data_IF_987071140412
#
_entry.id   IF_987071140412
#
_cell.length_a   1.000
_cell.length_b   1.000
_cell.length_c   1.000
_cell.angle_alpha   90.00
_cell.angle_beta   90.00
_cell.angle_gamma   90.00
#
_symmetry.space_group_name_H-M   'P 1'
#
loop_
_entity.id
_entity.type
_entity.pdbx_description
1 polymer ?
#
# COMPACT_ATOMS: atom_id res chain seq x y z
N UNK A 1 17.38 -4.28 14.22
CA UNK A 1 18.24 -3.04 12.98
C UNK A 1 17.23 -3.36 11.86
N UNK A 2 17.28 -2.38 11.14
CA UNK A 2 16.54 -2.24 9.84
C UNK A 2 16.69 -3.50 9.09
N UNK A 3 17.85 -4.13 8.96
CA UNK A 3 17.79 -5.59 8.42
C UNK A 3 17.23 -6.81 8.99
N UNK A 4 17.32 -6.38 10.30
CA UNK A 4 15.99 -7.75 11.27
C UNK A 4 15.03 -7.72 11.52
N UNK A 5 14.29 -6.37 11.22
CA UNK A 5 13.15 -5.58 11.14
C UNK A 5 12.62 -6.28 9.33
N UNK A 6 13.45 -5.96 8.27
CA UNK A 6 13.06 -6.68 6.91
C UNK A 6 12.88 -8.03 7.00
N UNK A 7 14.14 -8.84 7.44
CA UNK A 7 14.00 -10.38 7.42
C UNK A 7 12.75 -10.80 8.07
N UNK A 8 12.31 -10.11 9.30
CA UNK A 8 11.51 -10.85 10.16
C UNK A 8 10.17 -10.29 9.01
N UNK A 9 9.86 -9.38 8.57
CA UNK A 9 8.43 -9.18 7.82
C UNK A 9 8.57 -10.40 6.63
N UNK A 10 9.88 -10.59 5.84
CA UNK A 10 9.94 -11.30 4.93
C UNK A 10 9.41 -12.90 5.33
N UNK A 11 9.31 -13.66 6.69
CA UNK A 11 9.20 -14.63 7.64
C UNK A 11 7.75 -14.42 7.69
N UNK A 12 7.36 -13.58 8.35
CA UNK A 12 5.77 -13.15 8.34
C UNK A 12 5.09 -13.58 7.27
N UNK A 13 5.69 -12.38 5.83
CA UNK A 13 4.86 -12.53 4.76
C UNK A 13 4.90 -14.02 3.94
N UNK A 14 5.84 -14.64 3.75
CA UNK A 14 6.27 -15.73 3.82
C UNK A 14 5.16 -16.90 4.09
N UNK A 15 4.82 -16.84 5.32
CA UNK A 15 3.91 -17.26 6.43
C UNK A 15 2.70 -17.22 5.74
N UNK A 16 2.31 -15.91 5.51
CA UNK A 16 0.96 -15.41 5.16
C UNK A 16 0.78 -15.82 3.69
N UNK A 17 1.15 -15.63 2.98
CA UNK A 17 1.27 -16.17 1.53
C UNK A 17 1.32 -17.54 1.34
N UNK A 18 1.48 -18.48 1.86
CA UNK A 18 1.49 -19.94 2.30
C UNK A 18 0.33 -20.26 3.01
N UNK A 19 -0.69 -20.16 3.66
CA UNK A 19 -1.60 -20.02 4.35
C UNK A 19 -2.91 -20.90 3.47
N UNK A 20 -4.05 -21.79 3.51
CA UNK A 20 -4.72 -22.35 2.62
C UNK A 20 -6.00 -21.20 3.06
N UNK A 21 -6.67 -20.89 1.64
CA UNK A 21 -7.69 -19.92 2.00
C UNK A 21 -8.91 -19.84 2.74
N UNK A 22 -9.13 -20.97 3.71
CA UNK A 22 -9.82 -21.18 4.81
C UNK A 22 -9.17 -20.94 6.41
N UNK A 23 -7.97 -20.75 6.36
CA UNK A 23 -7.46 -20.48 7.53
C UNK A 23 -7.20 -18.79 8.05
N UNK A 24 -8.36 -18.61 8.24
CA UNK A 24 -8.66 -17.07 8.39
C UNK A 24 -8.18 -16.73 9.69
N UNK A 25 -7.98 -17.44 10.54
CA UNK A 25 -7.67 -16.97 12.13
C UNK A 25 -6.10 -17.03 11.99
N UNK A 26 -5.71 -17.87 11.25
CA UNK A 26 -4.12 -17.86 11.07
C UNK A 26 -3.53 -16.85 10.28
N UNK A 27 -4.71 -16.32 9.01
CA UNK A 27 -4.13 -14.84 8.37
C UNK A 27 -4.24 -13.99 9.35
N UNK A 28 -5.57 -14.01 10.12
CA UNK A 28 -5.58 -12.59 10.77
C UNK A 28 -4.51 -12.25 12.04
N UNK A 29 -3.75 -13.80 12.60
CA UNK A 29 -2.73 -13.20 13.66
C UNK A 29 -1.89 -13.17 12.69
N UNK A 30 -1.41 -13.68 11.83
CA UNK A 30 -0.12 -13.23 11.66
C UNK A 30 -0.01 -11.53 11.12
N UNK A 31 -1.37 -10.93 9.84
CA UNK A 31 -1.24 -10.19 10.41
C UNK A 31 -1.18 -8.87 11.18
N UNK A 32 -1.89 -9.52 12.28
CA UNK A 32 -1.78 -8.31 13.51
C UNK A 32 -0.18 -8.74 14.02
N UNK A 33 0.54 -9.67 13.52
CA UNK A 33 2.22 -9.76 14.22
C UNK A 33 2.90 -8.51 13.10
N UNK A 34 2.68 -8.74 11.87
CA UNK A 34 2.97 -8.23 10.88
C UNK A 34 3.03 -6.88 10.90
N UNK A 35 1.86 -5.80 10.59
CA UNK A 35 1.35 -4.74 10.23
C UNK A 35 0.83 -3.78 11.75
N UNK A 36 0.97 -2.62 11.34
CA UNK A 36 1.15 -1.51 12.63
C UNK A 36 -0.70 -1.27 12.74
N UNK A 37 -1.36 -1.50 11.93
CA UNK A 37 -3.19 -1.67 12.39
C UNK A 37 -3.85 -2.36 10.83
N UNK A 38 -4.18 -3.57 11.26
CA UNK A 38 -4.62 -4.83 10.68
C UNK A 38 -6.12 -4.99 11.29
N UNK A 39 -6.94 -4.23 12.41
CA UNK A 39 -7.64 -4.90 12.62
C UNK A 39 -9.19 -4.91 11.71
N UNK A 40 -9.63 -6.33 11.70
CA UNK A 40 -10.36 -6.54 10.10
C UNK A 40 -9.86 -6.76 8.88
N UNK A 41 -8.53 -6.26 8.98
CA UNK A 41 -8.32 -6.29 7.61
C UNK A 41 -8.45 -8.31 6.79
N UNK A 42 -8.61 -8.14 5.25
CA UNK A 42 -9.02 -8.82 4.58
C UNK A 42 -7.61 -8.78 3.38
N UNK A 43 -6.84 -9.58 3.57
CA UNK A 43 -6.10 -9.37 2.45
C UNK A 43 -5.55 -11.04 1.50
N UNK A 44 -6.04 -10.53 0.09
CA UNK A 44 -5.94 -12.04 -0.26
C UNK A 44 -4.23 -12.00 -0.48
N UNK A 45 -3.40 -13.22 -0.38
CA UNK A 45 -2.31 -13.69 -0.85
C UNK A 45 -2.01 -13.58 -2.23
N UNK A 46 -1.27 -12.92 -3.07
CA UNK A 46 0.32 -12.55 -2.26
C UNK A 46 0.43 -11.46 -2.39
N UNK A 47 0.71 -11.36 -0.88
CA UNK A 47 1.09 -9.53 -0.27
C UNK A 47 2.26 -9.46 0.22
N UNK A 48 2.52 -8.20 -0.14
CA UNK A 48 4.15 -8.25 -0.09
C UNK A 48 4.66 -7.13 0.71
N UNK A 49 5.61 -6.51 1.49
CA UNK A 49 5.96 -5.66 2.11
C UNK A 49 7.42 -5.33 2.33
N UNK A 50 7.89 -3.96 2.74
CA UNK A 50 9.16 -4.20 3.60
C UNK A 50 9.58 -4.30 4.70
N UNK A 51 8.95 -3.78 5.94
CA UNK A 51 9.02 -4.06 7.12
C UNK A 51 7.28 -4.80 7.65
N UNK A 52 6.16 -3.67 7.35
CA UNK A 52 5.35 -4.07 7.75
C UNK A 52 4.62 -3.33 8.91
N UNK A 53 5.20 -2.86 9.50
CA UNK A 53 4.93 -2.27 10.99
C UNK A 53 4.36 -0.94 10.59
N UNK A 54 5.06 -0.01 9.63
CA UNK A 54 4.68 1.16 8.92
C UNK A 54 3.23 1.24 8.12
N UNK A 55 2.34 -0.08 7.98
CA UNK A 55 1.07 -0.09 7.33
C UNK A 55 0.32 -0.14 8.52
N UNK A 56 -0.68 1.04 8.38
CA UNK A 56 -1.61 1.10 9.12
C UNK A 56 -3.31 1.36 8.42
N UNK A 57 -3.94 0.18 8.51
CA UNK A 57 -5.10 0.07 7.97
C UNK A 57 -6.19 0.05 8.90
N UNK A 58 -7.24 0.81 8.29
CA UNK A 58 -8.47 1.39 9.01
C UNK A 58 -9.37 0.52 8.83
N UNK A 59 -10.93 0.36 9.18
CA UNK A 59 -12.02 -0.84 9.31
C UNK A 59 -12.20 -1.16 8.17
N UNK A 60 -12.84 -2.16 7.96
CA UNK A 60 -13.51 -3.14 6.65
C UNK A 60 -12.74 -2.54 5.38
N UNK A 61 -10.92 -2.80 5.58
CA UNK A 61 -9.63 -2.89 4.62
C UNK A 61 -10.36 -4.40 3.42
N UNK A 62 -10.42 -4.60 2.44
CA UNK A 62 -9.91 -5.22 1.36
C UNK A 62 -8.79 -5.33 0.72
N UNK A 63 -8.52 -6.25 0.35
CA UNK A 63 -7.09 -6.23 -0.63
C UNK A 63 -7.19 -7.33 -1.79
N UNK A 64 -7.15 -7.56 -3.01
CA UNK A 64 -7.05 -8.52 -3.79
C UNK A 64 -5.72 -8.78 -3.76
N UNK A 65 -5.63 -10.15 -5.05
CA UNK A 65 -4.06 -10.78 -5.20
C UNK A 65 -3.02 -9.62 -5.68
N UNK A 66 -1.41 -10.04 -5.21
CA UNK A 66 -1.00 -9.62 -5.31
C UNK A 66 -0.67 -7.60 -5.19
N UNK A 67 -1.15 -7.54 -4.20
CA UNK A 67 -0.39 -6.05 -3.69
C UNK A 67 0.80 -5.62 -3.43
N UNK A 68 1.23 -4.58 -3.18
CA UNK A 68 2.71 -4.56 -2.65
C UNK A 68 2.41 -3.18 -1.88
N UNK A 69 2.81 -3.67 -1.27
CA UNK A 69 3.45 -1.92 0.29
C UNK A 69 4.76 -1.56 0.59
N UNK A 70 5.47 -0.77 -0.43
CA UNK A 70 6.83 -0.60 0.38
C UNK A 70 6.67 0.37 1.50
N UNK A 71 6.80 -0.01 2.19
CA UNK A 71 6.65 0.51 3.57
C UNK A 71 7.78 1.02 4.18
N UNK A 72 8.64 2.09 3.85
CA UNK A 72 9.97 2.28 4.35
C UNK A 72 9.42 3.89 5.14
N UNK A 73 8.47 4.17 4.83
CA UNK A 73 7.79 5.25 5.98
C UNK A 73 6.43 4.83 5.90
N UNK A 74 5.39 5.48 6.67
CA UNK A 74 4.14 5.06 7.39
C UNK A 74 2.70 5.17 5.88
N UNK A 75 2.51 4.10 5.55
CA UNK A 75 1.31 3.81 4.98
C UNK A 75 -0.13 3.55 5.67
N UNK A 76 -0.85 4.58 5.42
CA UNK A 76 -2.20 5.16 6.57
C UNK A 76 -3.29 5.17 5.18
N UNK A 77 -4.28 4.25 5.30
CA UNK A 77 -5.46 3.93 4.75
C UNK A 77 -6.57 4.09 5.65
N UNK A 78 -7.47 4.53 5.43
CA UNK A 78 -8.58 5.20 6.14
C UNK A 78 -9.53 4.03 6.01
N UNK A 79 -10.86 4.01 6.57
CA UNK A 79 -12.10 3.31 6.44
C UNK A 79 -12.65 2.59 5.24
N UNK A 80 -12.91 1.11 4.80
CA UNK A 80 -13.65 0.81 3.63
C UNK A 80 -13.47 0.87 2.67
N UNK A 81 -11.85 0.78 2.70
CA UNK A 81 -11.00 1.29 1.55
C UNK A 81 -10.64 -0.46 0.31
N UNK A 82 -10.41 -0.10 -0.87
CA UNK A 82 -11.06 -1.40 -1.38
C UNK A 82 -9.59 -1.34 -2.65
N UNK A 83 -8.53 -2.26 -2.53
CA UNK A 83 -7.57 -2.36 -3.51
C UNK A 83 -7.78 -3.47 -4.34
N UNK A 84 -8.01 -3.78 -5.93
CA UNK A 84 -7.82 -4.26 -6.48
C UNK A 84 -6.44 -5.20 -6.66
N UNK A 85 -6.48 -6.09 -8.05
CA UNK A 85 -5.38 -7.02 -8.09
C UNK A 85 -4.04 -6.45 -8.45
N UNK A 86 -2.98 -6.57 -7.72
CA UNK A 86 -1.51 -5.77 -8.25
C UNK A 86 -1.06 -4.25 -8.22
N UNK A 87 -2.48 -3.78 -7.08
CA UNK A 87 -2.13 -2.42 -6.69
C UNK A 87 -0.75 -2.36 -6.01
N UNK A 88 0.10 -1.19 -6.00
CA UNK A 88 1.61 -0.74 -5.46
C UNK A 88 0.96 0.27 -4.93
N UNK A 89 2.09 0.61 -3.71
CA UNK A 89 1.66 1.60 -2.82
C UNK A 89 3.41 1.96 -2.49
N UNK A 90 4.11 2.84 -2.84
CA UNK A 90 5.25 3.31 -2.73
C UNK A 90 5.73 4.23 -1.94
N UNK A 91 6.50 4.22 -1.18
CA UNK A 91 6.80 5.20 0.45
C UNK A 91 8.41 5.33 -0.04
N UNK A 92 9.02 4.22 -0.77
CA UNK A 92 10.70 4.34 -1.16
C UNK A 92 10.97 5.25 -2.46
N UNK A 93 11.95 5.80 -1.81
CA UNK A 93 12.28 6.95 -3.51
C UNK A 93 14.11 6.86 -3.08
N UNK A 94 14.65 7.10 -4.08
CA UNK A 94 15.68 7.85 -4.35
C UNK A 94 16.48 8.45 -5.13
N UNK A 95 17.40 9.44 -4.81
CA UNK A 95 17.80 10.42 -5.55
C UNK A 95 18.51 10.52 -7.04
N UNK A 96 17.94 11.42 -7.83
CA UNK A 96 17.75 11.40 -9.30
C UNK A 96 19.26 11.32 -10.13
N UNK A 97 20.20 12.17 -8.93
CA UNK A 97 21.64 12.18 -9.28
C UNK A 97 21.93 10.80 -9.56
N UNK A 98 23.09 10.74 -9.90
CA UNK A 98 22.99 8.86 -9.96
C UNK A 98 24.24 8.42 -9.17
N UNK A 99 25.05 9.43 -9.03
CA UNK A 99 26.47 9.31 -7.98
C UNK A 99 25.58 9.30 -6.42
N UNK A 100 24.76 10.22 -6.33
CA UNK A 100 24.35 10.38 -5.27
C UNK A 100 23.55 9.15 -4.36
N UNK A 101 22.87 8.22 -5.90
CA UNK A 101 21.85 7.49 -5.74
C UNK A 101 23.15 6.30 -5.64
N UNK A 102 24.40 5.80 -6.31
CA UNK A 102 25.15 4.75 -6.33
C UNK A 102 25.71 4.77 -4.73
N UNK A 103 25.41 5.98 -4.19
CA UNK A 103 26.01 5.71 -2.68
C UNK A 103 25.68 5.02 -1.90
N UNK A 104 24.03 4.83 -2.44
CA UNK A 104 23.87 3.81 -1.04
C UNK A 104 22.24 4.61 -0.47
N UNK A 105 21.82 5.80 -0.06
CA UNK A 105 21.34 6.96 0.19
C UNK A 105 19.93 6.73 -0.90
N UNK A 106 18.40 6.40 0.40
CA UNK A 106 17.89 5.80 0.03
C UNK A 106 17.01 7.11 0.92
N UNK A 107 15.51 7.41 0.38
CA UNK A 107 14.75 8.53 1.06
C UNK A 107 13.25 7.85 1.06
N UNK A 108 12.47 8.19 1.67
CA UNK A 108 11.15 7.93 1.88
C UNK A 108 10.22 9.02 2.21
N UNK A 109 9.03 9.15 1.57
CA UNK A 109 7.88 10.05 1.79
C UNK A 109 6.64 9.05 2.31
N UNK A 110 5.96 9.25 3.32
CA UNK A 110 4.88 8.91 3.66
C UNK A 110 3.53 9.04 2.35
N UNK A 111 2.39 7.99 2.58
CA UNK A 111 1.72 7.88 1.97
C UNK A 111 0.35 7.98 2.40
N UNK A 112 -0.52 8.88 2.56
CA UNK A 112 -1.79 8.51 3.08
C UNK A 112 -3.04 8.68 2.70
N UNK A 113 -4.26 7.84 2.51
CA UNK A 113 -4.81 7.45 2.03
C UNK A 113 -6.44 7.97 2.69
N UNK A 114 -7.43 8.33 2.12
CA UNK A 114 -8.40 8.59 3.21
C UNK A 114 -9.74 7.37 3.16
N UNK A 115 -10.92 7.85 3.62
CA UNK A 115 -12.06 6.94 3.85
C UNK A 115 -12.66 6.61 2.39
N UNK A 116 -12.67 5.52 2.06
CA UNK A 116 -14.01 5.04 1.08
C UNK A 116 -13.29 4.97 -0.15
N UNK A 117 -12.00 4.94 -0.02
CA UNK A 117 -11.47 5.23 -1.32
C UNK A 117 -11.26 3.51 -2.02
N UNK A 118 -11.25 3.75 -3.29
CA UNK A 118 -11.30 2.29 -4.56
C UNK A 118 -10.10 2.55 -5.02
N UNK A 119 -9.07 1.11 -5.56
CA UNK A 119 -8.23 1.87 -6.14
C UNK A 119 -7.92 0.56 -7.15
N UNK A 120 -8.18 0.90 -8.30
CA UNK A 120 -8.43 -0.17 -9.38
C UNK A 120 -6.78 -0.64 -9.62
N UNK A 121 -7.03 -1.88 -10.77
CA UNK A 121 -6.10 -2.75 -10.48
C UNK A 121 -4.90 -2.34 -11.56
N UNK A 122 -3.65 -2.79 -10.98
CA UNK A 122 -2.49 -2.29 -10.94
C UNK A 122 -2.09 -0.55 -11.28
N UNK A 123 -3.28 -0.51 -10.55
CA UNK A 123 -2.61 1.15 -10.21
C UNK A 123 -1.58 1.32 -9.29
N UNK A 124 -0.75 2.50 -9.39
CA UNK A 124 0.38 2.77 -8.38
C UNK A 124 0.66 4.06 -8.12
N UNK A 125 0.06 4.30 -6.72
CA UNK A 125 0.48 5.42 -5.78
C UNK A 125 2.05 5.93 -5.53
N UNK A 126 2.38 6.91 -5.72
CA UNK A 126 3.89 7.05 -5.64
C UNK A 126 3.97 8.18 -4.29
N UNK A 127 5.56 7.87 -3.83
CA UNK A 127 5.96 8.52 -2.38
C UNK A 127 5.32 9.95 -2.23
N UNK A 128 4.76 10.12 -1.22
CA UNK A 128 4.71 11.30 -0.89
C UNK A 128 2.99 11.81 -0.80
N UNK A 129 2.44 11.14 -1.81
CA UNK A 129 0.85 11.27 -2.30
C UNK A 129 -0.46 11.14 -1.22
N UNK A 130 -1.09 12.22 -1.22
CA UNK A 130 -2.57 12.00 -0.28
C UNK A 130 -3.53 11.82 -0.98
N UNK A 131 -4.50 10.74 -0.49
CA UNK A 131 -5.28 10.87 -1.43
C UNK A 131 -6.83 11.16 -0.45
N UNK A 132 -7.27 11.92 -0.74
CA UNK A 132 -8.71 12.73 0.12
C UNK A 132 -9.89 11.44 -0.15
N UNK A 133 -11.10 11.67 0.79
CA UNK A 133 -11.72 10.55 0.75
C UNK A 133 -12.80 10.42 -0.60
N UNK A 134 -13.14 9.38 -0.81
CA UNK A 134 -14.42 9.02 -1.43
C UNK A 134 -13.53 8.99 -2.82
N UNK A 135 -12.10 8.84 -3.09
CA UNK A 135 -11.92 8.59 -4.29
C UNK A 135 -11.77 7.44 -5.00
N UNK A 136 -11.61 7.45 -6.52
CA UNK A 136 -11.35 6.32 -7.19
C UNK A 136 -10.85 6.56 -8.15
N UNK A 137 -9.55 5.43 -7.80
CA UNK A 137 -8.47 5.44 -9.06
C UNK A 137 -8.75 4.63 -10.19
N UNK A 138 -8.58 4.74 -11.14
CA UNK A 138 -8.88 3.96 -12.29
C UNK A 138 -7.78 2.81 -12.79
N UNK A 139 -8.01 1.77 -13.04
CA UNK A 139 -6.89 0.51 -13.16
C UNK A 139 -5.76 1.24 -14.26
N UNK A 140 -4.47 1.15 -13.42
CA UNK A 140 -3.58 1.24 -14.65
C UNK A 140 -3.00 2.52 -14.66
N UNK A 141 -3.85 3.84 -13.54
CA UNK A 141 -3.13 4.97 -13.00
C UNK A 141 -2.22 5.10 -12.59
N UNK A 142 -0.89 5.66 -12.64
CA UNK A 142 0.18 6.31 -11.71
C UNK A 142 -0.40 7.36 -10.58
N UNK A 143 -0.50 7.44 -9.83
CA UNK A 143 -0.97 8.70 -9.02
C UNK A 143 0.66 9.52 -8.52
N UNK A 144 0.54 10.71 -9.35
CA UNK A 144 2.29 11.04 -8.81
C UNK A 144 1.72 12.48 -8.00
N UNK A 145 0.61 12.91 -7.84
CA UNK A 145 0.60 14.28 -7.35
C UNK A 145 -0.56 13.90 -5.87
N UNK A 146 -0.97 14.73 -4.81
CA UNK A 146 -2.32 14.95 -4.51
C UNK A 146 -3.27 14.64 -5.25
N UNK A 147 -4.20 14.00 -4.28
CA UNK A 147 -5.47 13.57 -4.94
C UNK A 147 -6.75 14.43 -4.25
N UNK A 148 -7.74 15.47 -4.46
CA UNK A 148 -9.10 15.77 -3.88
C UNK A 148 -9.98 14.89 -3.59
N UNK A 149 -10.87 14.94 -2.62
CA UNK A 149 -11.67 14.26 -2.50
C UNK A 149 -13.02 14.18 -3.44
N UNK A 150 -13.83 13.53 -3.70
CA UNK A 150 -14.71 13.31 -4.45
C UNK A 150 -14.35 12.95 -5.67
N UNK A 151 -13.65 12.53 -6.34
CA UNK A 151 -13.01 12.66 -7.73
C UNK A 151 -12.91 11.16 -8.48
N UNK A 152 -12.81 10.96 -9.74
CA UNK A 152 -12.43 9.82 -10.05
C UNK A 152 -10.75 10.54 -11.24
N UNK A 153 -9.84 9.88 -10.58
CA UNK A 153 -8.56 10.38 -11.47
C UNK A 153 -7.93 8.97 -12.37
N UNK A 154 -7.32 9.00 -13.18
CA UNK A 154 -6.61 8.17 -13.98
C UNK A 154 -5.24 8.94 -14.67
N UNK A 155 -4.92 7.61 -15.69
CA UNK A 155 -4.06 7.46 -16.49
C UNK A 155 -2.62 8.01 -15.75
N UNK A 156 -1.37 7.80 -16.73
CA UNK A 156 -0.07 7.94 -15.86
C UNK A 156 0.64 9.62 -16.76
N UNK A 157 0.79 10.26 -16.17
CA UNK A 157 0.61 10.47 -14.85
C UNK A 157 -1.29 10.94 -14.76
N UNK A 158 -1.60 10.26 -13.59
CA UNK A 158 -2.94 10.27 -13.41
C UNK A 158 -3.60 11.87 -12.82
N UNK A 159 -5.08 12.08 -13.99
CA UNK A 159 -5.50 13.11 -13.67
C UNK A 159 -6.80 12.90 -13.25
N UNK A 160 -7.47 14.42 -12.82
CA UNK A 160 -9.12 14.08 -12.80
C UNK A 160 -10.11 13.86 -13.75
N UNK A 161 -10.47 12.68 -14.11
CA UNK A 161 -11.48 12.71 -15.28
C UNK A 161 -12.90 12.86 -14.84
N UNK A 162 -13.45 12.57 -13.38
CA UNK A 162 -14.29 13.22 -13.49
C UNK A 162 -14.91 13.79 -11.84
N UNK A 163 -15.51 14.61 -11.50
CA UNK A 163 -15.86 14.72 -10.06
C UNK A 163 -17.30 14.07 -9.61
N UNK A 164 -17.51 13.44 -8.33
CA UNK A 164 -18.26 12.30 -7.95
C UNK A 164 -19.39 13.31 -7.06
#
# INVERSE_FOLDING_TARGET
TLRADRLRARHLVYRYNHTAPDEKTERQNILAELLGQSEGAYIEPSFRCDYGYNIYLGKNFYANFDCVMLDVCPVRIGDNCMLAPGVHIYTATHPLDAEERNSGVEFGKPVNIGNNVWIGGRAVINPGVTIGDNVVVASGAVVTKDVPANVVVGGNPAKIIKTL
#
